data_IF_825092759561
#
_entry.id   IF_825092759561
#
_cell.length_a   1.000
_cell.length_b   1.000
_cell.length_c   1.000
_cell.angle_alpha   90.00
_cell.angle_beta   90.00
_cell.angle_gamma   90.00
#
_symmetry.space_group_name_H-M   'P 1'
#
loop_
_entity.id
_entity.type
_entity.pdbx_description
1 polymer ?
#
# COMPACT_ATOMS: atom_id res chain seq x y z
N UNK A 1 -2.05 16.40 -22.20
CA UNK A 1 -2.62 15.32 -21.43
C UNK A 1 -3.95 14.98 -21.08
N UNK A 2 -4.81 13.77 -20.91
CA UNK A 2 -5.79 14.04 -20.13
C UNK A 2 -6.28 12.90 -19.12
N UNK A 3 -6.71 12.77 -17.83
CA UNK A 3 -7.01 11.99 -16.89
C UNK A 3 -8.10 12.19 -16.88
N UNK A 4 -8.03 10.78 -16.51
CA UNK A 4 -9.78 10.79 -16.90
C UNK A 4 -10.15 9.96 -14.78
N UNK A 5 -8.56 9.75 -14.52
CA UNK A 5 -8.96 8.65 -13.12
C UNK A 5 -7.52 8.67 -12.47
N UNK A 6 -7.41 8.72 -11.65
CA UNK A 6 -6.27 8.02 -10.33
C UNK A 6 -5.95 6.99 -11.00
N UNK A 7 -5.22 6.29 -11.52
CA UNK A 7 -5.24 4.92 -11.68
C UNK A 7 -4.64 3.97 -10.34
N UNK A 8 -4.08 4.62 -9.63
CA UNK A 8 -3.29 3.91 -8.55
C UNK A 8 -3.23 5.04 -7.47
N UNK A 9 -2.95 4.55 -5.64
CA UNK A 9 -2.37 5.51 -4.44
C UNK A 9 -1.60 4.34 -4.20
N UNK A 10 -0.38 4.94 -3.97
CA UNK A 10 0.57 4.23 -3.00
C UNK A 10 0.77 5.30 -1.49
N UNK A 11 0.93 4.51 -0.68
CA UNK A 11 0.67 5.02 0.78
C UNK A 11 1.48 3.95 1.96
N UNK A 12 2.55 4.76 2.52
CA UNK A 12 3.75 3.82 2.91
C UNK A 12 3.22 3.92 4.36
N UNK A 13 2.96 2.25 5.05
CA UNK A 13 2.60 2.10 6.05
C UNK A 13 3.52 1.51 7.15
N UNK A 14 3.84 1.44 8.60
CA UNK A 14 4.26 0.65 9.86
C UNK A 14 4.17 -0.71 9.21
N UNK A 15 3.19 -1.14 9.49
CA UNK A 15 2.46 -2.36 9.92
C UNK A 15 1.25 -2.56 8.61
N UNK A 16 1.98 -3.30 7.61
CA UNK A 16 0.44 -4.06 7.19
C UNK A 16 -0.66 -5.37 8.07
N UNK A 17 -0.16 -5.47 9.03
CA UNK A 17 -0.62 -6.37 10.12
C UNK A 17 -1.81 -5.30 10.50
N UNK A 18 -1.38 -3.92 10.96
CA UNK A 18 -2.01 -3.42 11.66
C UNK A 18 -3.11 -2.45 10.61
N UNK A 19 -2.65 -2.08 9.53
CA UNK A 19 -3.21 -1.11 8.85
C UNK A 19 -4.19 -2.05 7.73
N UNK A 20 -4.15 -2.95 7.49
CA UNK A 20 -4.86 -4.18 6.95
C UNK A 20 -6.32 -4.02 7.46
N UNK A 21 -6.86 -4.42 8.68
CA UNK A 21 -8.03 -4.37 9.32
C UNK A 21 -8.56 -3.05 9.39
N UNK A 22 -7.53 -2.20 9.43
CA UNK A 22 -8.05 -0.80 9.54
C UNK A 22 -9.25 0.00 8.18
N UNK A 23 -8.45 -0.91 7.22
CA UNK A 23 -8.88 -0.41 5.76
C UNK A 23 -10.15 -1.57 4.99
N UNK A 24 -10.38 -2.27 5.91
CA UNK A 24 -11.45 -3.19 5.51
C UNK A 24 -12.38 -3.04 6.40
N UNK A 25 -12.10 -2.91 7.87
CA UNK A 25 -13.34 -3.05 8.81
C UNK A 25 -13.85 -1.33 8.89
N UNK A 26 -12.99 0.31 8.83
CA UNK A 26 -13.75 1.23 8.61
C UNK A 26 -13.87 1.62 7.55
N UNK A 27 -12.89 1.35 6.53
CA UNK A 27 -13.54 1.62 5.27
C UNK A 27 -13.99 1.42 4.32
N UNK A 28 -14.27 0.22 4.82
CA UNK A 28 -15.42 -1.20 3.86
C UNK A 28 -14.80 -1.38 2.73
N UNK A 29 -13.29 -1.85 2.41
CA UNK A 29 -12.64 -2.41 1.22
C UNK A 29 -12.03 -3.69 1.60
N UNK A 30 -11.71 -4.48 0.62
CA UNK A 30 -11.27 -5.72 1.09
C UNK A 30 -9.50 -5.81 0.09
N UNK A 31 -9.00 -6.02 1.16
CA UNK A 31 -7.23 -6.90 0.08
C UNK A 31 -7.41 -7.61 -0.35
N UNK A 32 -7.56 -7.57 -1.58
CA UNK A 32 -7.70 -8.74 -2.78
C UNK A 32 -6.15 -9.30 -3.17
N UNK A 33 -5.13 -8.65 -2.37
CA UNK A 33 -4.06 -9.48 -2.75
C UNK A 33 -2.83 -8.77 -1.97
N UNK A 34 -1.63 -9.70 -1.44
CA UNK A 34 -0.49 -9.68 -1.15
C UNK A 34 0.58 -10.01 -1.64
N UNK A 35 1.37 -8.85 -1.85
CA UNK A 35 3.05 -9.52 -2.72
C UNK A 35 3.98 -8.66 -2.14
N UNK A 36 5.35 -9.20 -1.79
CA UNK A 36 6.58 -8.91 -1.45
C UNK A 36 7.36 -8.71 -2.38
N UNK A 37 7.77 -8.01 -2.51
CA UNK A 37 8.61 -7.20 -3.90
C UNK A 37 10.26 -7.37 -3.07
N UNK A 38 11.13 -8.23 -2.98
CA UNK A 38 12.52 -8.58 -2.62
C UNK A 38 13.11 -7.29 -2.93
N UNK A 39 13.43 -7.33 -4.12
CA UNK A 39 14.32 -6.25 -4.93
C UNK A 39 14.02 -5.15 -4.67
N UNK A 40 13.13 -4.67 -4.05
CA UNK A 40 12.49 -3.19 -3.34
C UNK A 40 12.15 -3.24 -1.93
N UNK A 41 12.59 -4.01 -1.14
CA UNK A 41 12.15 -4.64 -0.07
C UNK A 41 10.99 -3.95 0.53
N UNK A 42 9.92 -4.03 0.17
CA UNK A 42 8.73 -3.71 0.40
C UNK A 42 7.71 -4.40 0.07
N UNK A 43 6.70 -4.89 1.44
CA UNK A 43 5.91 -5.76 1.02
C UNK A 43 4.22 -4.74 0.74
N UNK A 44 3.45 -5.35 -0.39
CA UNK A 44 2.51 -4.40 -0.94
C UNK A 44 1.39 -5.23 -0.42
N UNK A 45 0.22 -4.35 0.10
CA UNK A 45 -1.31 -4.95 0.10
C UNK A 45 -2.31 -4.12 -0.72
N UNK A 46 -2.66 -5.07 -1.50
CA UNK A 46 -3.68 -4.01 -2.35
C UNK A 46 -5.35 -4.45 -2.43
N UNK A 47 -5.68 -3.28 -2.47
CA UNK A 47 -7.45 -2.72 -2.70
C UNK A 47 -7.67 -2.18 -3.89
N UNK A 48 -9.35 -2.42 -3.68
CA UNK A 48 -9.68 -1.46 -5.04
C UNK A 48 -10.55 -0.58 -4.44
N UNK A 49 -10.76 0.30 -4.87
CA UNK A 49 -11.83 1.61 -4.44
C UNK A 49 -12.08 1.90 -6.20
N UNK A 50 -13.48 1.81 -6.14
CA UNK A 50 -13.80 1.94 -8.15
C UNK A 50 -12.99 1.49 -8.84
N UNK A 51 -12.91 2.28 -9.45
CA UNK A 51 -11.70 1.92 -10.47
C UNK A 51 -9.91 2.39 -9.81
N UNK A 52 -10.20 2.91 -8.80
CA UNK A 52 -8.74 3.15 -8.11
C UNK A 52 -7.63 2.00 -7.91
N UNK A 53 -6.66 1.90 -7.55
CA UNK A 53 -6.28 0.99 -7.06
C UNK A 53 -5.25 1.05 -6.18
N UNK A 54 -5.61 1.23 -4.75
CA UNK A 54 -4.86 1.10 -3.15
C UNK A 54 -3.73 0.31 -3.45
N UNK A 55 -2.53 0.55 -2.56
CA UNK A 55 -1.14 0.19 -2.31
C UNK A 55 -0.74 0.36 -1.14
N UNK A 56 -1.10 -0.27 -0.05
CA UNK A 56 -0.83 -0.06 1.44
C UNK A 56 0.92 -0.78 1.55
N UNK A 57 1.96 -0.05 1.55
CA UNK A 57 3.75 -0.17 0.95
C UNK A 57 4.40 -0.26 2.57
N UNK A 58 4.86 -1.21 3.20
CA UNK A 58 5.21 -1.80 4.06
C UNK A 58 6.57 -2.47 3.68
N UNK A 59 7.55 -1.17 4.50
CA UNK A 59 9.21 -1.83 4.35
C UNK A 59 9.49 -3.31 5.01
N UNK A 60 10.28 -4.06 4.34
CA UNK A 60 11.07 -5.14 5.28
C UNK A 60 12.16 -5.15 5.57
N UNK A 61 12.67 -3.71 5.30
CA UNK A 61 14.01 -3.87 5.92
C UNK A 61 14.30 -1.71 5.88
N UNK A 62 15.24 -1.36 7.40
CA UNK A 62 15.80 -0.22 7.19
C UNK A 62 16.40 0.31 6.00
N UNK A 63 16.93 0.12 4.72
CA UNK A 63 17.62 0.40 3.43
C UNK A 63 16.22 0.37 2.74
N UNK A 64 15.27 -0.12 2.42
CA UNK A 64 13.91 0.28 1.71
C UNK A 64 14.08 1.57 1.59
N UNK A 65 13.54 2.09 0.45
CA UNK A 65 13.22 3.64 0.00
C UNK A 65 11.93 3.72 0.99
N UNK A 66 10.83 2.92 0.89
CA UNK A 66 9.43 3.11 1.97
C UNK A 66 10.18 3.61 3.20
N UNK A 67 10.75 2.64 3.86
CA UNK A 67 11.30 3.02 4.87
C UNK A 67 12.24 4.35 5.44
N UNK A 68 12.73 4.88 4.74
CA UNK A 68 13.07 6.20 4.17
C UNK A 68 12.31 7.24 4.56
N UNK A 69 11.43 6.93 3.78
CA UNK A 69 10.31 7.98 3.47
C UNK A 69 9.17 8.01 5.05
N UNK A 70 9.24 7.15 5.49
CA UNK A 70 8.12 7.01 6.51
C UNK A 70 8.82 7.63 8.16
N UNK A 71 10.41 7.43 8.12
CA UNK A 71 11.50 7.79 8.69
C UNK A 71 11.53 9.59 8.71
N UNK A 72 11.03 9.81 7.72
CA UNK A 72 11.00 11.72 7.49
C UNK A 72 9.76 11.72 7.60
#
# INVERSE_FOLDING_TARGET
MKVSHIEHLGIAVNSLEEAIPYWENVLGLKCYAIEEVADQKVKTAFFMLGQTKIELLEPTSPESTIAKYIEN
#
